data_IF_731412167093
#
_entry.id   IF_731412167093
#
_cell.length_a   1.000
_cell.length_b   1.000
_cell.length_c   1.000
_cell.angle_alpha   90.00
_cell.angle_beta   90.00
_cell.angle_gamma   90.00
#
_symmetry.space_group_name_H-M   'P 1'
#
loop_
_entity.id
_entity.type
_entity.pdbx_description
1 polymer ?
#
# COMPACT_ATOMS: atom_id res chain seq x y z
N UNK A 1 -20.56 -12.90 6.73
CA UNK A 1 -19.75 -12.71 5.54
C UNK A 1 -18.15 -12.19 5.73
N UNK A 2 -17.05 -12.38 5.68
CA UNK A 2 -16.14 -11.79 5.98
C UNK A 2 -16.07 -10.43 6.06
N UNK A 3 -14.95 -9.55 6.39
CA UNK A 3 -14.72 -8.18 6.09
C UNK A 3 -14.66 -8.11 4.61
N UNK A 4 -13.03 -9.00 4.30
CA UNK A 4 -12.92 -9.95 2.71
C UNK A 4 -13.77 -9.60 1.63
N UNK A 5 -15.03 -10.86 2.22
CA UNK A 5 -15.57 -10.97 0.99
C UNK A 5 -16.58 -10.09 0.70
N UNK A 6 -16.94 -9.33 1.80
CA UNK A 6 -18.04 -8.02 1.58
C UNK A 6 -17.35 -6.69 1.07
N UNK A 7 -16.36 -7.12 1.13
CA UNK A 7 -15.43 -5.37 0.39
C UNK A 7 -15.12 -5.90 -1.29
N UNK A 8 -15.12 -7.31 -1.88
CA UNK A 8 -14.84 -7.69 -2.58
C UNK A 8 -16.16 -7.54 -3.77
N UNK A 9 -17.45 -7.55 -3.03
CA UNK A 9 -18.43 -7.29 -3.63
C UNK A 9 -18.63 -6.09 -4.27
N UNK A 10 -18.25 -4.93 -2.80
CA UNK A 10 -18.18 -3.94 -3.08
C UNK A 10 -17.32 -3.23 -4.43
N UNK A 11 -16.95 -4.15 -4.67
CA UNK A 11 -15.44 -3.57 -5.70
C UNK A 11 -16.55 -3.11 -7.55
N UNK A 12 -16.70 -2.40 -7.53
CA UNK A 12 -17.51 -2.27 -8.56
C UNK A 12 -16.49 -1.87 -10.40
N UNK A 13 -16.98 -2.33 -10.97
CA UNK A 13 -16.57 -1.86 -12.60
C UNK A 13 -16.64 -0.48 -12.61
N UNK A 14 -15.40 0.30 -13.12
CA UNK A 14 -15.33 1.58 -13.57
C UNK A 14 -16.40 1.44 -14.20
N UNK A 15 -17.62 2.83 -13.91
CA UNK A 15 -18.40 3.91 -14.81
C UNK A 15 -17.36 4.93 -15.39
N UNK A 16 -17.95 4.52 -16.55
CA UNK A 16 -17.16 5.09 -17.93
C UNK A 16 -18.39 6.29 -18.70
N UNK A 17 -19.30 6.36 -18.15
CA UNK A 17 -20.61 7.47 -18.78
C UNK A 17 -19.48 9.18 -18.57
N UNK A 18 -18.91 9.08 -17.45
CA UNK A 18 -17.92 10.54 -17.81
C UNK A 18 -16.68 10.56 -18.61
N UNK A 19 -16.15 9.91 -18.92
CA UNK A 19 -14.74 9.62 -20.23
C UNK A 19 -15.33 10.84 -21.43
N UNK A 20 -16.26 10.97 -22.26
CA UNK A 20 -16.39 11.07 -23.25
C UNK A 20 -16.11 13.13 -22.61
N UNK A 21 -16.81 12.99 -21.69
CA UNK A 21 -17.26 14.54 -21.10
C UNK A 21 -15.98 14.88 -20.51
N UNK A 22 -14.90 14.38 -19.63
CA UNK A 22 -13.57 14.40 -19.35
C UNK A 22 -12.32 14.47 -20.23
N UNK A 23 -12.76 14.06 -21.64
CA UNK A 23 -11.71 14.07 -22.52
C UNK A 23 -11.68 15.45 -23.07
N UNK A 24 -13.35 15.84 -23.57
CA UNK A 24 -13.50 17.22 -23.97
C UNK A 24 -13.63 18.19 -23.43
N UNK A 25 -13.52 18.18 -21.93
CA UNK A 25 -12.74 19.26 -21.32
C UNK A 25 -11.74 19.61 -21.22
N UNK A 26 -10.78 18.59 -21.20
CA UNK A 26 -8.97 18.20 -21.18
C UNK A 26 -8.61 18.66 -23.01
N UNK A 27 -9.23 18.80 -23.79
CA UNK A 27 -8.94 18.86 -25.43
C UNK A 27 -9.74 20.51 -25.48
N UNK A 28 -10.76 21.18 -24.90
CA UNK A 28 -10.62 22.52 -24.94
C UNK A 28 -9.96 23.78 -24.12
N UNK A 29 -8.72 23.00 -23.30
CA UNK A 29 -8.04 23.95 -22.50
C UNK A 29 -6.93 24.66 -24.03
N UNK A 30 -6.32 25.29 -23.11
CA UNK A 30 -5.37 26.31 -23.93
C UNK A 30 -4.02 25.26 -23.75
N UNK A 31 -4.17 24.30 -24.61
CA UNK A 31 -3.24 23.57 -25.42
C UNK A 31 -3.36 22.81 -26.23
N UNK A 32 -2.30 21.99 -27.19
CA UNK A 32 -2.63 21.43 -28.20
C UNK A 32 -2.78 20.44 -28.00
N UNK A 33 -4.20 19.75 -28.73
CA UNK A 33 -4.71 18.28 -28.06
C UNK A 33 -4.01 17.77 -28.16
N UNK A 34 -4.11 16.57 -27.05
CA UNK A 34 -3.44 15.56 -26.59
C UNK A 34 -1.67 16.10 -25.95
N UNK A 35 -1.21 17.10 -25.83
CA UNK A 35 0.23 17.30 -26.01
C UNK A 35 0.70 17.23 -24.92
N UNK A 36 -0.50 17.04 -23.61
CA UNK A 36 0.31 16.52 -22.07
C UNK A 36 0.01 15.19 -21.83
N UNK A 37 0.17 13.88 -23.31
CA UNK A 37 0.28 13.07 -23.30
C UNK A 37 -0.18 12.44 -21.78
N UNK A 38 -0.19 11.03 -21.19
CA UNK A 38 -0.11 10.56 -20.14
C UNK A 38 -0.63 11.12 -19.05
N UNK A 39 -0.17 12.74 -19.10
CA UNK A 39 -1.19 13.46 -17.84
C UNK A 39 -2.56 13.47 -18.57
N UNK A 40 -3.01 13.23 -19.57
CA UNK A 40 -4.44 13.37 -20.27
C UNK A 40 -4.93 12.24 -19.83
N UNK A 41 -4.59 11.20 -19.99
CA UNK A 41 -4.74 9.76 -19.40
C UNK A 41 -5.42 10.11 -18.31
N UNK A 42 -4.09 10.30 -16.93
CA UNK A 42 -3.98 10.06 -15.80
C UNK A 42 -5.32 11.08 -15.66
N UNK A 43 -5.52 12.22 -16.07
CA UNK A 43 -6.67 13.03 -15.43
C UNK A 43 -8.24 12.38 -15.45
N UNK A 44 -8.22 11.96 -16.85
CA UNK A 44 -9.79 10.92 -17.04
C UNK A 44 -9.47 10.15 -16.12
N UNK A 45 -8.50 9.07 -16.11
CA UNK A 45 -8.81 7.86 -14.94
C UNK A 45 -9.09 8.59 -13.29
N UNK A 46 -8.49 9.43 -12.96
CA UNK A 46 -8.81 9.96 -11.81
C UNK A 46 -10.37 10.62 -11.50
N UNK A 47 -10.82 11.05 -12.82
CA UNK A 47 -12.60 11.65 -12.58
C UNK A 47 -12.83 10.57 -13.06
N UNK A 48 -13.19 9.65 -13.75
CA UNK A 48 -13.20 7.65 -13.49
C UNK A 48 -13.76 7.33 -12.49
N UNK A 49 -12.14 7.27 -11.80
CA UNK A 49 -12.22 6.94 -10.31
C UNK A 49 -13.39 7.45 -8.86
N UNK A 50 -13.09 9.18 -9.62
CA UNK A 50 -14.29 9.70 -8.34
C UNK A 50 -15.29 9.76 -8.95
N UNK A 51 -15.81 9.50 -10.17
CA UNK A 51 -17.02 10.07 -10.46
C UNK A 51 -17.35 11.26 -10.73
N UNK A 52 -16.13 11.96 -10.85
CA UNK A 52 -16.42 13.83 -10.93
C UNK A 52 -15.76 14.31 -12.24
N UNK A 53 -16.18 15.25 -12.45
CA UNK A 53 -15.53 16.07 -13.72
C UNK A 53 -14.45 17.01 -12.93
N UNK A 54 -14.66 17.42 -11.43
CA UNK A 54 -13.73 18.22 -10.98
C UNK A 54 -13.42 17.27 -9.55
N UNK A 55 -12.46 16.72 -10.21
CA UNK A 55 -11.89 15.61 -9.11
C UNK A 55 -11.00 16.71 -7.91
N UNK A 56 -10.85 16.55 -6.80
CA UNK A 56 -10.10 17.27 -6.03
C UNK A 56 -8.86 16.29 -5.48
N UNK A 57 -7.42 16.61 -5.08
CA UNK A 57 -6.42 16.31 -5.12
C UNK A 57 -6.56 16.04 -3.76
N UNK A 58 -6.83 15.50 -2.52
CA UNK A 58 -7.47 16.05 -1.30
C UNK A 58 -5.76 15.66 -0.45
N UNK A 59 -6.41 14.45 0.99
CA UNK A 59 -5.42 13.89 1.69
C UNK A 59 -4.89 13.00 0.84
N UNK A 60 -3.51 12.93 1.48
CA UNK A 60 -3.09 11.47 0.51
C UNK A 60 -2.34 10.60 1.91
N UNK A 61 -2.22 9.73 1.74
CA UNK A 61 -1.70 9.03 3.11
C UNK A 61 -0.74 7.45 2.27
N UNK A 62 0.19 7.56 2.73
CA UNK A 62 1.24 6.30 2.65
C UNK A 62 0.93 4.97 3.54
N UNK A 63 0.22 4.18 3.48
CA UNK A 63 0.54 3.08 4.49
C UNK A 63 1.80 2.20 4.45
N UNK A 64 2.86 2.27 5.41
CA UNK A 64 4.12 1.33 4.97
C UNK A 64 3.85 -0.08 5.68
N UNK A 65 4.18 -1.44 5.67
CA UNK A 65 4.03 -2.13 5.96
C UNK A 65 4.78 -2.73 6.78
N UNK A 66 4.87 -3.07 8.05
CA UNK A 66 6.22 -3.90 8.44
C UNK A 66 6.15 -5.20 8.90
N UNK A 67 6.86 -6.24 8.11
CA UNK A 67 6.89 -7.66 8.53
C UNK A 67 8.26 -8.27 8.57
N UNK A 68 8.48 -9.20 9.31
CA UNK A 68 9.67 -9.82 8.69
C UNK A 68 9.33 -11.04 7.99
N UNK A 69 10.92 -12.14 7.56
CA UNK A 69 10.02 -13.21 7.04
C UNK A 69 11.20 -14.67 7.30
N UNK A 70 10.56 -15.69 7.42
CA UNK A 70 11.44 -16.99 8.25
C UNK A 70 12.38 -17.13 6.97
N UNK A 71 12.39 -17.02 5.53
CA UNK A 71 13.14 -17.20 4.46
C UNK A 71 14.56 -16.61 4.79
N UNK A 72 14.29 -15.49 5.52
CA UNK A 72 15.86 -14.65 5.69
C UNK A 72 16.78 -15.41 5.98
N UNK A 73 16.38 -16.78 6.98
CA UNK A 73 17.24 -17.22 7.45
C UNK A 73 17.90 -18.39 6.28
N UNK A 74 17.41 -18.20 4.93
CA UNK A 74 18.19 -18.99 3.94
C UNK A 74 19.25 -18.12 3.66
N UNK A 75 19.59 -16.86 3.93
CA UNK A 75 20.81 -15.84 3.48
C UNK A 75 20.51 -15.50 2.57
N UNK A 76 19.22 -15.27 2.05
CA UNK A 76 18.64 -14.70 0.67
C UNK A 76 18.90 -13.11 0.70
N UNK A 77 18.70 -12.28 1.96
CA UNK A 77 19.39 -10.71 1.68
C UNK A 77 20.81 -10.52 2.36
N UNK A 78 21.17 -9.49 1.49
CA UNK A 78 22.33 -8.63 2.11
C UNK A 78 22.46 -7.73 3.56
N UNK A 79 21.38 -7.95 4.21
CA UNK A 79 20.80 -7.26 5.27
C UNK A 79 20.78 -8.04 6.30
N UNK A 80 20.77 -8.31 7.46
CA UNK A 80 20.06 -8.76 8.96
C UNK A 80 18.98 -9.00 9.04
N UNK A 81 18.51 -9.77 9.86
CA UNK A 81 16.69 -9.14 10.17
C UNK A 81 16.37 -8.15 10.83
N UNK A 82 17.37 -7.84 11.70
CA UNK A 82 17.37 -6.59 12.74
C UNK A 82 17.37 -5.28 12.42
N UNK A 83 17.26 -5.07 10.83
CA UNK A 83 17.69 -3.96 10.06
C UNK A 83 15.96 -3.54 10.13
N UNK A 84 14.98 -4.22 10.18
CA UNK A 84 13.58 -4.30 9.97
C UNK A 84 13.39 -3.28 11.48
N UNK A 85 13.14 -4.04 12.66
CA UNK A 85 12.58 -2.98 13.41
C UNK A 85 13.68 -1.57 14.15
N UNK A 86 14.42 -1.98 13.19
CA UNK A 86 15.60 -0.31 13.19
C UNK A 86 14.97 0.58 12.04
N UNK A 87 14.71 0.04 10.90
CA UNK A 87 14.02 0.99 10.21
C UNK A 87 12.70 1.29 10.67
N UNK A 88 11.89 0.34 10.99
CA UNK A 88 10.43 0.50 11.59
C UNK A 88 10.77 1.94 12.47
N UNK A 89 11.95 2.04 13.32
CA UNK A 89 11.70 3.27 14.05
C UNK A 89 12.36 4.20 13.67
N UNK A 90 13.03 4.52 12.69
CA UNK A 90 13.76 5.41 11.71
C UNK A 90 12.24 5.90 10.93
N UNK A 91 11.29 5.46 10.57
CA UNK A 91 10.64 6.05 9.76
C UNK A 91 9.74 6.51 10.54
N UNK A 92 9.14 5.89 11.72
CA UNK A 92 8.29 6.87 12.94
C UNK A 92 9.51 8.00 13.42
N UNK A 93 10.14 8.34 13.29
CA UNK A 93 11.40 9.32 13.85
C UNK A 93 11.42 10.23 12.12
N UNK A 94 10.71 9.95 11.17
CA UNK A 94 10.87 10.87 9.89
C UNK A 94 12.25 10.64 9.32
N UNK A 95 12.75 9.82 9.83
CA UNK A 95 14.32 9.93 8.99
C UNK A 95 14.72 8.97 7.84
N UNK A 96 13.69 8.22 7.68
CA UNK A 96 13.24 7.45 6.24
C UNK A 96 13.25 7.98 4.68
N UNK A 97 13.50 7.20 3.78
CA UNK A 97 13.64 8.08 2.65
C UNK A 97 11.59 8.28 2.16
N UNK A 98 11.19 6.91 2.74
CA UNK A 98 9.53 7.37 2.06
C UNK A 98 8.99 8.33 3.54
N UNK A 99 9.52 8.97 4.53
CA UNK A 99 9.32 10.23 5.01
C UNK A 99 9.49 11.95 4.32
N UNK A 100 10.82 11.85 3.72
CA UNK A 100 11.63 12.80 3.29
C UNK A 100 10.78 13.18 1.93
N UNK A 101 10.26 11.60 0.97
CA UNK A 101 9.67 11.47 -0.45
C UNK A 101 8.21 12.29 -0.31
N UNK A 102 7.41 11.53 0.63
CA UNK A 102 6.07 11.70 1.24
C UNK A 102 6.02 12.96 1.43
N UNK A 103 6.55 13.89 1.85
CA UNK A 103 6.30 15.41 3.14
C UNK A 103 6.07 16.23 1.69
N UNK A 104 7.24 16.05 0.87
CA UNK A 104 7.70 16.61 -0.60
C UNK A 104 6.37 16.34 -1.62
N UNK A 105 5.86 15.57 -1.63
CA UNK A 105 4.22 14.75 -1.95
C UNK A 105 3.19 15.43 -0.82
N UNK A 106 3.56 15.83 -0.41
CA UNK A 106 1.87 16.49 1.04
C UNK A 106 1.36 15.13 1.15
N UNK A 107 1.88 14.34 1.51
CA UNK A 107 1.23 12.44 1.75
C UNK A 107 1.63 12.63 3.67
N UNK A 108 0.96 12.40 4.09
CA UNK A 108 1.28 11.44 5.22
C UNK A 108 1.78 9.51 5.59
N UNK A 109 2.79 9.98 5.85
CA UNK A 109 3.18 8.34 6.31
C UNK A 109 2.56 7.58 7.71
N UNK A 110 1.96 6.35 7.51
CA UNK A 110 1.44 5.51 9.13
C UNK A 110 1.97 4.17 8.55
N UNK A 111 2.69 4.08 9.53
CA UNK A 111 3.78 2.72 9.82
C UNK A 111 2.85 1.90 10.31
N UNK A 112 2.96 0.86 10.06
CA UNK A 112 2.02 -0.36 10.24
C UNK A 112 2.82 -1.77 10.34
N UNK A 113 2.89 -1.95 12.05
CA UNK A 113 3.30 -3.51 12.15
C UNK A 113 2.29 -3.99 11.77
N UNK A 114 2.60 -5.07 10.98
CA UNK A 114 1.85 -6.45 10.60
C UNK A 114 2.67 -7.68 10.96
N UNK A 115 3.52 -7.38 11.02
CA UNK A 115 4.64 -8.86 11.34
C UNK A 115 5.98 -8.81 11.63
N UNK A 116 6.38 -7.90 12.10
CA UNK A 116 7.63 -7.61 12.94
C UNK A 116 8.38 -8.62 13.75
N UNK A 117 9.63 -9.03 13.90
CA UNK A 117 9.71 -9.87 14.72
C UNK A 117 10.68 -9.21 15.80
N UNK A 118 9.89 -8.27 16.67
CA UNK A 118 10.86 -6.90 17.85
C UNK A 118 8.94 -6.95 18.21
N UNK A 119 8.99 -6.73 19.29
CA UNK A 119 7.79 -6.09 19.93
C UNK A 119 7.70 -5.09 19.89
N UNK A 120 8.74 -4.19 19.49
CA UNK A 120 8.57 -2.69 18.93
C UNK A 120 8.25 -1.66 20.56
N UNK A 121 8.30 -2.10 21.66
CA UNK A 121 7.97 -1.27 23.08
C UNK A 121 8.58 0.06 22.30
N UNK A 122 7.97 1.07 23.00
CA UNK A 122 7.82 2.78 22.70
C UNK A 122 7.71 2.90 21.57
N UNK A 123 6.80 2.42 20.58
CA UNK A 123 7.19 2.78 18.94
C UNK A 123 5.79 4.13 18.81
N UNK A 124 6.72 4.66 19.45
CA UNK A 124 5.01 6.24 19.35
C UNK A 124 4.54 6.33 18.07
N UNK A 125 2.99 6.43 17.69
CA UNK A 125 2.58 6.45 16.10
C UNK A 125 2.55 5.48 15.41
N UNK A 126 2.96 4.05 15.88
CA UNK A 126 3.04 2.68 15.23
C UNK A 126 1.55 1.74 15.11
N UNK A 127 1.10 2.11 13.91
CA UNK A 127 -0.28 1.13 14.05
C UNK A 127 0.15 -0.28 14.25
N UNK A 128 -0.22 -0.40 15.26
CA UNK A 128 0.06 -2.22 15.96
C UNK A 128 -1.04 -2.95 15.64
N UNK A 129 -0.78 -3.81 14.32
CA UNK A 129 -1.81 -4.56 13.81
C UNK A 129 -0.74 -5.98 13.74
N UNK A 130 -0.11 -6.35 14.17
CA UNK A 130 0.60 -7.46 13.93
C UNK A 130 -0.27 -8.64 13.71
N UNK A 131 -0.14 -9.40 13.09
CA UNK A 131 -0.75 -11.15 12.81
C UNK A 131 0.18 -11.93 13.43
N UNK A 132 1.29 -11.96 13.31
CA UNK A 132 2.44 -12.36 13.87
C UNK A 132 3.59 -12.25 14.08
N UNK A 133 4.88 -12.92 14.95
CA UNK A 133 6.31 -12.20 14.77
C UNK A 133 6.77 -12.85 13.67
N UNK A 134 7.04 -11.88 12.58
CA UNK A 134 7.51 -13.08 11.42
C UNK A 134 6.84 -14.46 10.86
N UNK A 135 6.90 -14.05 9.49
CA UNK A 135 6.61 -15.80 8.97
C UNK A 135 6.80 -17.02 9.19
N UNK A 136 6.58 -17.57 8.82
CA UNK A 136 7.02 -19.10 8.69
C UNK A 136 8.35 -19.08 7.78
N UNK A 137 9.24 -20.08 7.87
CA UNK A 137 10.08 -20.12 6.31
C UNK A 137 9.29 -20.30 4.89
N UNK A 138 9.14 -19.91 3.77
CA UNK A 138 8.69 -20.73 2.64
C UNK A 138 9.20 -21.43 1.77
N UNK A 139 10.68 -21.72 2.09
CA UNK A 139 11.51 -23.12 1.92
C UNK A 139 11.21 -24.16 1.87
N UNK A 140 10.57 -23.98 3.83
CA UNK A 140 10.26 -25.43 4.54
C UNK A 140 8.88 -25.85 4.68
N UNK A 141 7.88 -24.81 4.16
CA UNK A 141 6.45 -24.89 4.26
C UNK A 141 5.67 -23.48 3.68
N UNK A 142 4.52 -23.54 4.57
CA UNK A 142 3.38 -22.48 4.41
C UNK A 142 4.09 -20.91 4.98
N UNK A 143 4.08 -19.89 4.21
CA UNK A 143 4.76 -18.68 5.00
C UNK A 143 3.44 -18.46 6.38
N UNK A 144 2.02 -18.64 6.13
CA UNK A 144 1.35 -18.48 7.09
C UNK A 144 0.23 -19.45 6.95
N UNK A 145 -0.82 -19.30 7.99
CA UNK A 145 -2.33 -20.23 7.55
C UNK A 145 -2.95 -19.11 6.73
N UNK A 146 -4.30 -19.76 6.12
CA UNK A 146 -4.78 -19.08 5.43
C UNK A 146 -5.82 -18.00 6.22
N UNK A 147 -6.00 -18.14 7.25
CA UNK A 147 -7.12 -17.02 7.87
C UNK A 147 -5.85 -16.15 8.74
N UNK A 148 -4.49 -15.81 8.82
CA UNK A 148 -3.93 -15.51 9.14
C UNK A 148 -3.36 -14.17 7.98
N UNK A 149 -3.33 -15.33 6.19
CA UNK A 149 -3.52 -14.44 5.20
C UNK A 149 -4.66 -12.86 5.27
N UNK A 150 -5.74 -14.14 5.46
CA UNK A 150 -7.20 -13.19 5.20
C UNK A 150 -7.53 -12.26 6.38
N UNK A 151 -6.47 -12.27 7.44
CA UNK A 151 -6.81 -11.22 8.66
C UNK A 151 -5.49 -10.19 8.26
N UNK A 152 -4.47 -9.92 7.72
CA UNK A 152 -3.90 -9.47 7.14
C UNK A 152 -4.31 -8.51 6.06
N UNK A 153 -4.92 -9.23 4.86
CA UNK A 153 -5.63 -8.52 3.85
C UNK A 153 -7.05 -7.60 4.60
N UNK A 154 -7.35 -7.74 5.39
CA UNK A 154 -8.56 -7.15 6.36
C UNK A 154 -8.06 -5.89 7.08
N UNK A 155 -7.05 -6.21 7.82
CA UNK A 155 -5.82 -4.40 8.28
C UNK A 155 -6.04 -4.18 7.07
N UNK A 156 -5.43 -4.02 6.17
CA UNK A 156 -5.36 -3.43 5.11
C UNK A 156 -6.72 -2.34 4.35
N UNK A 157 -8.03 -3.31 3.96
CA UNK A 157 -8.79 -2.94 3.93
C UNK A 157 -9.52 -2.02 5.05
N UNK A 158 -9.03 -2.42 6.51
CA UNK A 158 -10.02 -1.53 7.67
C UNK A 158 -9.06 -0.37 7.80
N UNK A 159 -7.77 -0.02 7.66
CA UNK A 159 -6.76 1.22 7.02
C UNK A 159 -7.33 2.01 6.39
N UNK A 160 -7.83 1.37 5.56
CA UNK A 160 -8.41 1.99 4.00
C UNK A 160 -9.63 2.85 3.95
N UNK A 161 -10.59 2.02 4.70
CA UNK A 161 -11.27 2.94 4.87
C UNK A 161 -11.73 3.64 6.32
N UNK A 162 -10.86 3.71 6.97
CA UNK A 162 -10.68 4.80 8.44
C UNK A 162 -9.98 5.52 7.49
N UNK A 163 -8.76 5.79 6.79
CA UNK A 163 -7.81 6.72 5.69
C UNK A 163 -9.09 7.64 5.11
N UNK A 164 -10.07 7.17 4.20
CA UNK A 164 -11.20 7.30 3.20
C UNK A 164 -12.08 8.18 4.63
N UNK A 165 -12.61 7.69 5.02
CA UNK A 165 -13.17 8.12 6.50
C UNK A 165 -12.34 9.47 6.88
N UNK A 166 -11.52 9.57 6.92
CA UNK A 166 -10.63 11.29 7.81
C UNK A 166 -10.81 11.67 6.28
N UNK A 167 -10.80 11.57 5.20
CA UNK A 167 -10.92 12.44 3.93
C UNK A 167 -9.96 11.85 2.69
N UNK A 168 -9.38 10.92 3.23
CA UNK A 168 -8.32 10.69 1.92
C UNK A 168 -8.35 10.24 0.74
N UNK A 169 -7.76 11.23 -0.31
CA UNK A 169 -8.12 10.92 -1.73
C UNK A 169 -7.37 10.20 -2.23
N UNK A 170 -5.79 9.78 -1.92
CA UNK A 170 -5.63 9.09 -2.35
C UNK A 170 -4.54 8.30 -0.86
N UNK A 171 -4.37 6.76 -1.83
CA UNK A 171 -3.64 5.79 -0.86
C UNK A 171 -2.89 5.67 -1.65
N UNK A 172 -1.53 5.77 -0.84
CA UNK A 172 -0.38 4.82 -1.58
C UNK A 172 0.11 3.60 -0.22
N UNK A 173 0.70 2.66 -0.73
CA UNK A 173 1.05 1.62 -0.11
C UNK A 173 2.66 1.54 0.03
N UNK A 174 3.61 1.08 0.70
CA UNK A 174 5.10 0.80 0.99
C UNK A 174 5.43 -0.38 1.58
N UNK A 175 6.49 -0.65 1.82
CA UNK A 175 6.78 -2.22 2.24
C UNK A 175 8.02 -1.91 3.52
N UNK A 176 8.38 -2.65 3.89
CA UNK A 176 9.85 -3.25 4.85
C UNK A 176 9.52 -4.29 5.68
N UNK A 177 10.09 -5.03 4.51
CA UNK A 177 10.42 -6.39 5.37
C UNK A 177 12.36 -7.15 4.80
N UNK A 178 12.96 -7.50 6.08
CA UNK A 178 13.83 -8.16 5.35
C UNK A 178 14.00 -9.20 4.72
N UNK A 179 14.19 -9.70 3.90
CA UNK A 179 14.44 -10.84 2.58
C UNK A 179 12.96 -11.12 1.99
N UNK A 180 12.03 -9.78 2.17
CA UNK A 180 10.56 -10.11 1.35
C UNK A 180 10.50 -10.04 -0.09
N UNK A 181 11.73 -9.62 -0.86
CA UNK A 181 11.90 -9.72 -2.09
C UNK A 181 11.93 -10.84 -2.62
N UNK A 182 12.48 -12.21 -1.91
CA UNK A 182 12.13 -13.23 -2.08
C UNK A 182 10.39 -13.62 -2.04
N UNK A 183 9.85 -13.97 -1.13
CA UNK A 183 8.05 -14.38 -1.35
C UNK A 183 7.30 -13.52 -2.24
N UNK A 184 7.83 -12.11 -2.24
CA UNK A 184 7.50 -11.59 -3.52
C UNK A 184 7.54 -12.50 -5.24
N UNK A 185 8.91 -12.68 -5.29
CA UNK A 185 9.04 -13.25 -6.32
C UNK A 185 8.42 -14.79 -6.16
N UNK A 186 8.44 -15.30 -5.39
CA UNK A 186 7.56 -16.38 -4.91
C UNK A 186 5.76 -16.41 -5.48
N UNK A 187 5.59 -15.63 -4.83
CA UNK A 187 4.54 -15.25 -5.51
C UNK A 187 4.08 -14.61 -6.86
N UNK A 188 5.17 -13.96 -7.67
CA UNK A 188 5.23 -13.45 -8.74
C UNK A 188 4.79 -14.52 -9.89
N UNK A 189 5.96 -15.69 -9.50
CA UNK A 189 6.44 -17.03 -10.08
C UNK A 189 5.10 -17.90 -10.47
N UNK A 190 4.24 -18.02 -9.06
CA UNK A 190 2.96 -18.69 -8.89
C UNK A 190 2.42 -18.12 -9.75
N UNK A 191 2.12 -17.00 -9.91
CA UNK A 191 0.97 -16.15 -10.62
C UNK A 191 1.20 -16.04 -11.99
N UNK A 192 2.37 -16.66 -12.52
CA UNK A 192 2.78 -16.86 -13.90
C UNK A 192 2.07 -17.53 -14.65
N UNK A 193 1.46 -17.04 -16.09
CA UNK A 193 -0.16 -18.20 -16.73
C UNK A 193 0.64 -18.95 -17.29
#
# INVERSE_FOLDING_TARGET
MSLLDKTIAEILPVDRSLEAESRAHLDNLTKPAGSLGYLEELAVRYCLATNTLKPRVGKKVIFTFAGDHGVAAEGVSAYPEEVTPQLVRNMLAEGAAVNVLARHAGAEVRVVDIGVDDPLKDAQGLLAKKIRPGTANIAEGPAMTLEEARNAVEVGIELSQEAAAEGAALIGTGEMGIANTTPSSAIFAALLP
#
